data_IF_259878859196
#
_entry.id   IF_259878859196
#
_cell.length_a   1.000
_cell.length_b   1.000
_cell.length_c   1.000
_cell.angle_alpha   90.00
_cell.angle_beta   90.00
_cell.angle_gamma   90.00
#
_symmetry.space_group_name_H-M   'P 1'
#
loop_
_entity.id
_entity.type
_entity.pdbx_description
1 polymer ?
#
# COMPACT_ATOMS: atom_id res chain seq x y z
N UNK A 1 -24.80 48.46 -33.87
CA UNK A 1 -23.57 48.42 -33.92
C UNK A 1 -23.21 47.36 -32.28
N UNK A 2 -23.93 47.98 -31.78
CA UNK A 2 -23.38 47.38 -30.28
C UNK A 2 -24.02 46.59 -30.27
N UNK A 3 -25.08 45.64 -30.61
CA UNK A 3 -25.39 44.17 -30.03
C UNK A 3 -24.41 43.54 -30.53
N UNK A 4 -23.67 43.39 -32.08
CA UNK A 4 -22.38 42.68 -32.89
C UNK A 4 -21.73 42.77 -31.49
N UNK A 5 -21.34 43.80 -30.96
CA UNK A 5 -20.00 44.12 -30.24
C UNK A 5 -20.20 43.08 -28.89
N UNK A 6 -21.57 42.99 -28.36
CA UNK A 6 -21.39 42.71 -27.31
C UNK A 6 -21.23 40.54 -27.06
N UNK A 7 -22.52 40.11 -28.76
CA UNK A 7 -21.42 39.41 -28.90
C UNK A 7 -20.25 38.41 -29.17
N UNK A 8 -19.07 39.62 -29.92
CA UNK A 8 -18.03 39.25 -30.29
C UNK A 8 -17.12 39.13 -28.59
N UNK A 9 -17.74 39.81 -27.49
CA UNK A 9 -17.02 40.22 -26.53
C UNK A 9 -17.83 39.04 -25.26
N UNK A 10 -18.78 38.37 -25.86
CA UNK A 10 -19.53 37.08 -24.76
C UNK A 10 -18.81 35.85 -25.54
N UNK A 11 -18.61 35.84 -26.65
CA UNK A 11 -17.91 34.61 -27.71
C UNK A 11 -16.10 34.77 -26.69
N UNK A 12 -15.81 35.78 -26.87
CA UNK A 12 -14.04 36.44 -26.50
C UNK A 12 -13.98 35.66 -24.64
N UNK A 13 -15.04 35.77 -24.13
CA UNK A 13 -14.97 35.30 -22.57
C UNK A 13 -15.35 34.19 -22.83
N UNK A 14 -16.49 33.57 -23.35
CA UNK A 14 -16.42 31.91 -23.33
C UNK A 14 -15.18 30.96 -23.66
N UNK A 15 -14.79 31.54 -25.13
CA UNK A 15 -13.25 30.99 -25.38
C UNK A 15 -12.30 30.68 -24.33
N UNK A 16 -12.07 31.97 -23.72
CA UNK A 16 -11.08 32.18 -22.53
C UNK A 16 -11.33 30.76 -21.79
N UNK A 17 -12.42 30.59 -20.84
CA UNK A 17 -12.93 29.97 -20.38
C UNK A 17 -12.63 28.38 -20.49
N UNK A 18 -13.25 28.23 -21.81
CA UNK A 18 -12.45 26.98 -22.53
C UNK A 18 -11.19 26.77 -22.14
N UNK A 19 -10.47 27.46 -23.07
CA UNK A 19 -9.02 27.51 -23.20
C UNK A 19 -8.42 27.06 -21.53
N UNK A 20 -8.67 27.75 -20.71
CA UNK A 20 -8.19 27.90 -19.32
C UNK A 20 -8.78 26.38 -18.68
N UNK A 21 -10.05 25.86 -18.52
CA UNK A 21 -10.53 24.47 -18.68
C UNK A 21 -9.37 23.41 -18.87
N UNK A 22 -9.40 23.61 -20.40
CA UNK A 22 -8.38 22.68 -20.85
C UNK A 22 -6.77 22.94 -20.34
N UNK A 23 -6.30 23.82 -20.44
CA UNK A 23 -4.95 23.73 -19.62
C UNK A 23 -5.00 23.21 -18.42
N UNK A 24 -5.86 23.89 -17.05
CA UNK A 24 -5.95 23.10 -15.91
C UNK A 24 -5.95 21.68 -16.19
N UNK A 25 -6.82 21.46 -16.70
CA UNK A 25 -7.19 19.46 -17.08
C UNK A 25 -5.51 18.63 -17.74
N UNK A 26 -4.87 19.54 -18.67
CA UNK A 26 -3.87 19.44 -19.04
C UNK A 26 -2.66 19.15 -17.89
N UNK A 27 -2.57 20.05 -17.14
CA UNK A 27 -1.80 20.36 -16.07
C UNK A 27 -1.98 19.07 -14.76
N UNK A 28 -3.06 19.10 -14.77
CA UNK A 28 -3.26 17.54 -13.76
C UNK A 28 -2.93 16.74 -13.95
N UNK A 29 -2.91 16.34 -15.41
CA UNK A 29 -2.77 14.99 -15.83
C UNK A 29 -1.19 14.93 -16.20
N UNK A 30 -0.15 16.16 -16.66
CA UNK A 30 0.83 15.73 -15.99
C UNK A 30 1.51 15.67 -15.03
N UNK A 31 0.80 15.93 -13.78
CA UNK A 31 1.10 15.68 -12.32
C UNK A 31 0.74 14.99 -12.07
N UNK A 32 -0.29 13.99 -12.57
CA UNK A 32 -0.72 12.29 -12.16
C UNK A 32 0.28 11.66 -12.89
N UNK A 33 0.98 11.70 -13.93
CA UNK A 33 2.00 11.28 -14.36
C UNK A 33 2.93 11.35 -13.59
N UNK A 34 3.60 12.76 -13.66
CA UNK A 34 4.86 12.81 -12.45
C UNK A 34 4.71 12.22 -10.99
N UNK A 35 3.23 12.14 -10.37
CA UNK A 35 2.90 11.41 -9.04
C UNK A 35 3.09 9.80 -9.57
N UNK A 36 2.96 9.15 -10.16
CA UNK A 36 3.35 7.45 -11.23
C UNK A 36 4.35 7.58 -10.86
N UNK A 37 5.15 8.18 -11.51
CA UNK A 37 6.66 8.02 -11.66
C UNK A 37 7.04 8.32 -10.51
N UNK A 38 6.78 8.89 -9.67
CA UNK A 38 8.08 9.25 -8.54
C UNK A 38 7.51 7.95 -7.32
N UNK A 39 6.25 7.08 -8.13
CA UNK A 39 5.55 5.99 -6.83
C UNK A 39 6.30 4.62 -7.52
N UNK A 40 6.54 4.95 -8.62
CA UNK A 40 7.37 3.87 -9.56
C UNK A 40 8.84 3.75 -9.31
N UNK A 41 9.82 5.27 -8.95
CA UNK A 41 11.09 5.47 -8.45
C UNK A 41 11.12 5.70 -7.03
N UNK A 42 10.08 4.86 -6.45
CA UNK A 42 10.33 4.61 -5.16
C UNK A 42 10.67 5.87 -4.09
N UNK A 43 10.06 7.22 -4.93
CA UNK A 43 9.62 8.54 -3.88
C UNK A 43 8.61 8.66 -3.83
N UNK A 44 7.98 7.99 -2.31
CA UNK A 44 6.83 8.36 -1.78
C UNK A 44 6.54 9.07 -1.36
N UNK A 45 7.00 10.33 -0.64
CA UNK A 45 7.16 11.51 -0.59
C UNK A 45 6.50 12.59 -1.30
N UNK A 46 7.08 12.49 -2.38
CA UNK A 46 7.11 13.47 -3.77
C UNK A 46 5.66 12.81 -4.63
N UNK A 47 5.37 11.46 -4.56
CA UNK A 47 4.38 10.85 -5.31
C UNK A 47 2.70 11.50 -4.45
N UNK A 48 3.32 10.93 -3.18
CA UNK A 48 2.37 11.52 -1.82
C UNK A 48 1.24 13.10 -2.34
N UNK A 49 2.42 13.98 -2.17
CA UNK A 49 1.91 15.39 -1.84
C UNK A 49 0.89 15.47 -3.43
N UNK A 50 1.55 15.38 -4.57
CA UNK A 50 0.74 14.82 -6.07
C UNK A 50 -0.08 14.12 -5.55
N UNK A 51 -0.40 13.16 -5.43
CA UNK A 51 -1.57 12.52 -5.39
C UNK A 51 -2.67 12.85 -4.46
N UNK A 52 -2.04 13.45 -3.08
CA UNK A 52 -3.49 14.52 -2.23
C UNK A 52 -3.44 15.75 -3.38
N UNK A 53 -2.83 16.29 -3.60
CA UNK A 53 -3.34 17.46 -4.39
C UNK A 53 -4.38 17.34 -4.98
N UNK A 54 -4.10 15.95 -6.16
CA UNK A 54 -4.98 15.70 -6.85
C UNK A 54 -6.54 14.93 -6.50
N UNK A 55 -6.31 14.45 -5.11
CA UNK A 55 -7.41 13.63 -4.79
C UNK A 55 -8.25 14.59 -3.71
N UNK A 56 -8.01 15.97 -3.79
CA UNK A 56 -8.69 16.96 -3.72
C UNK A 56 -9.62 17.83 -4.62
N UNK A 57 -9.15 17.59 -5.31
CA UNK A 57 -9.91 18.04 -6.41
C UNK A 57 -10.55 16.74 -7.35
N UNK A 58 -10.35 15.85 -7.51
CA UNK A 58 -11.03 14.85 -7.99
C UNK A 58 -11.62 13.20 -7.27
N UNK A 59 -12.13 12.48 -7.24
CA UNK A 59 -12.24 11.36 -6.85
C UNK A 59 -11.59 10.40 -8.04
N UNK A 60 -10.09 10.17 -7.08
CA UNK A 60 -9.40 9.74 -7.94
C UNK A 60 -9.92 7.89 -7.70
N UNK A 61 -9.37 7.23 -8.94
CA UNK A 61 -9.57 6.02 -9.42
C UNK A 61 -9.13 5.11 -7.83
N UNK A 62 -9.62 3.99 -7.72
CA UNK A 62 -9.26 2.60 -6.04
C UNK A 62 -7.68 2.65 -7.08
N UNK A 63 -7.14 2.34 -7.64
CA UNK A 63 -5.99 2.50 -7.78
C UNK A 63 -4.86 3.45 -7.29
N UNK A 64 -5.03 4.85 -7.97
CA UNK A 64 -4.40 5.63 -7.43
C UNK A 64 -4.34 6.07 -5.98
N UNK A 65 -5.63 5.37 -5.51
CA UNK A 65 -6.13 5.48 -3.96
C UNK A 65 -5.00 4.63 -3.21
N UNK A 66 -4.88 3.04 -3.50
CA UNK A 66 -3.90 2.69 -3.04
C UNK A 66 -2.09 2.94 -3.24
N UNK A 67 -2.49 3.56 -4.38
CA UNK A 67 -0.65 4.24 -4.33
C UNK A 67 -0.84 4.94 -3.02
N UNK A 68 -1.79 6.04 -2.95
CA UNK A 68 -1.31 7.00 -1.64
C UNK A 68 -1.15 6.21 -0.09
N UNK A 69 -2.13 4.74 -0.33
CA UNK A 69 -2.53 4.16 0.79
C UNK A 69 -0.62 3.65 0.88
N UNK A 70 0.14 3.07 0.36
CA UNK A 70 1.38 2.87 0.05
C UNK A 70 2.29 3.78 0.22
N UNK A 71 1.77 4.82 -0.13
CA UNK A 71 2.62 6.52 0.39
C UNK A 71 3.07 6.27 1.56
N UNK A 72 1.64 6.41 2.41
CA UNK A 72 1.82 6.94 4.08
C UNK A 72 2.03 5.84 4.52
N UNK A 73 1.99 4.23 3.98
CA UNK A 73 2.50 3.35 4.85
C UNK A 73 4.59 3.52 4.64
N UNK A 74 4.83 4.11 3.65
CA UNK A 74 6.34 4.50 3.71
C UNK A 74 6.50 5.64 4.61
N UNK A 75 6.02 6.54 4.55
CA UNK A 75 5.98 7.98 5.40
C UNK A 75 5.60 7.49 6.65
N UNK A 76 4.91 6.30 7.63
CA UNK A 76 5.25 5.98 8.95
C UNK A 76 3.62 6.68 9.39
N UNK A 77 3.09 7.16 8.41
CA UNK A 77 1.91 7.53 8.73
C UNK A 77 0.44 6.38 8.59
N UNK A 78 0.64 5.39 9.37
CA UNK A 78 -0.14 3.98 9.38
C UNK A 78 -1.93 4.31 9.28
N UNK A 79 -2.20 5.18 10.34
CA UNK A 79 -3.52 5.41 10.57
C UNK A 79 -3.74 6.20 8.88
N UNK A 80 -3.04 7.26 8.58
CA UNK A 80 -3.79 7.26 7.12
C UNK A 80 -3.91 5.97 6.26
N UNK A 81 -2.36 5.14 5.78
CA UNK A 81 -2.35 4.07 5.19
C UNK A 81 -3.46 2.95 5.09
N UNK A 82 -3.57 2.68 6.17
CA UNK A 82 -4.96 1.67 7.21
C UNK A 82 -6.35 2.66 6.64
N UNK A 83 -6.91 3.79 6.63
CA UNK A 83 -7.60 4.30 6.36
C UNK A 83 -8.29 4.43 4.77
N UNK A 84 -7.01 4.63 4.11
CA UNK A 84 -7.21 4.65 2.61
C UNK A 84 -7.33 3.21 1.89
N UNK A 85 -6.24 2.39 2.45
CA UNK A 85 -6.72 0.96 1.84
C UNK A 85 -7.42 0.03 2.11
N UNK A 86 -7.97 0.21 3.30
CA UNK A 86 -9.38 -0.64 3.80
C UNK A 86 -10.42 0.43 2.66
N UNK A 87 -10.52 1.59 2.70
CA UNK A 87 -11.58 2.01 1.99
C UNK A 87 -11.66 1.60 0.37
N UNK A 88 -10.52 1.43 0.01
CA UNK A 88 -10.19 0.90 -1.16
C UNK A 88 -9.78 -0.33 -1.47
N UNK A 89 -9.44 -1.05 -0.97
CA UNK A 89 -9.08 -2.59 -1.09
C UNK A 89 -9.70 -3.50 -2.10
N UNK A 90 -11.19 -3.54 -1.43
CA UNK A 90 -12.50 -4.14 -2.40
C UNK A 90 -12.47 -4.05 -3.68
N UNK A 91 -12.04 -3.14 -4.05
CA UNK A 91 -12.37 -2.58 -5.37
C UNK A 91 -11.16 -2.69 -6.47
N UNK A 92 -10.16 -3.14 -5.65
CA UNK A 92 -8.53 -3.74 -5.97
C UNK A 92 -9.10 -5.21 -6.95
N UNK A 93 -10.09 -6.00 -6.36
CA UNK A 93 -9.88 -7.20 -6.92
C UNK A 93 -9.72 -7.31 -8.72
N UNK A 94 -10.07 -6.59 -8.96
CA UNK A 94 -9.52 -6.69 -10.90
C UNK A 94 -7.94 -6.61 -11.13
N UNK A 95 -7.12 -6.03 -10.20
CA UNK A 95 -6.10 -5.89 -10.36
C UNK A 95 -4.86 -7.47 -10.36
N UNK A 96 -4.18 -7.61 -11.26
CA UNK A 96 -2.75 -8.38 -10.92
C UNK A 96 -2.87 -8.78 -9.46
N UNK A 97 -2.84 -10.40 -9.56
CA UNK A 97 -2.62 -11.12 -7.94
C UNK A 97 -1.47 -10.22 -6.93
N UNK A 98 -0.27 -10.50 -7.62
CA UNK A 98 0.73 -10.03 -7.06
C UNK A 98 0.54 -8.67 -6.95
N UNK A 99 -0.20 -7.79 -7.33
CA UNK A 99 -0.29 -6.03 -6.91
C UNK A 99 -0.95 -5.63 -5.59
N UNK A 100 -2.11 -6.61 -6.11
CA UNK A 100 -3.11 -6.80 -4.47
C UNK A 100 -2.08 -7.03 -3.58
N UNK A 101 -1.61 -8.17 -3.64
CA UNK A 101 -0.37 -8.73 -2.55
C UNK A 101 0.21 -7.54 -1.65
N UNK A 102 0.63 -6.92 -2.35
CA UNK A 102 1.30 -5.58 -2.09
C UNK A 102 0.35 -4.73 -0.95
N UNK A 103 -0.79 -4.51 -1.50
CA UNK A 103 -1.54 -3.34 -0.98
C UNK A 103 -1.93 -4.25 0.39
N UNK A 104 -2.78 -5.21 0.34
CA UNK A 104 -2.98 -6.34 1.62
C UNK A 104 -1.86 -6.63 2.70
N UNK A 105 -0.18 -6.64 1.75
CA UNK A 105 0.89 -6.58 3.21
C UNK A 105 0.97 -5.13 3.17
N UNK A 106 0.73 -3.65 3.08
CA UNK A 106 1.10 -2.58 3.45
C UNK A 106 -0.26 -2.35 4.62
N UNK A 107 -1.01 -2.68 4.40
CA UNK A 107 -2.52 -2.85 4.86
C UNK A 107 -2.53 -3.62 6.54
N UNK A 108 -2.22 -4.60 6.36
CA UNK A 108 -1.33 -5.41 7.39
C UNK A 108 -0.42 -4.65 7.98
N UNK A 109 0.60 -4.43 7.46
CA UNK A 109 1.68 -3.88 8.22
C UNK A 109 1.36 -2.36 8.93
N UNK A 110 0.55 -1.62 8.69
CA UNK A 110 0.06 -0.57 9.16
C UNK A 110 -0.59 -0.63 10.24
N UNK A 111 -1.60 -2.02 10.18
CA UNK A 111 -2.66 -2.61 11.75
C UNK A 111 -1.40 -3.10 12.29
N UNK A 112 -0.57 -3.58 12.09
CA UNK A 112 0.61 -4.19 13.09
C UNK A 112 1.53 -2.98 13.67
N UNK A 113 2.12 -2.12 13.06
CA UNK A 113 2.49 -0.97 13.59
C UNK A 113 1.66 -0.14 14.30
N UNK A 114 -0.10 -0.36 14.68
CA UNK A 114 -0.72 0.69 15.54
C UNK A 114 -1.24 -0.71 16.46
N UNK A 115 -0.38 -1.95 16.66
CA UNK A 115 -0.32 -2.64 17.50
C UNK A 115 -2.05 -3.95 17.28
N UNK A 116 -2.35 -3.63 16.60
CA UNK A 116 -3.87 -4.13 15.89
C UNK A 116 -3.63 -5.60 15.19
N UNK A 117 -2.85 -6.08 15.91
CA UNK A 117 -2.55 -7.66 15.72
C UNK A 117 -3.84 -8.57 14.97
N UNK A 118 -5.03 -8.86 15.77
CA UNK A 118 -5.42 -9.86 15.26
C UNK A 118 -6.60 -9.16 14.04
N UNK A 119 -6.17 -7.55 13.71
CA UNK A 119 -6.62 -7.15 12.94
C UNK A 119 -5.87 -6.76 11.51
N UNK A 120 -4.41 -6.83 11.83
CA UNK A 120 -3.72 -7.52 10.78
C UNK A 120 -3.80 -8.71 9.93
N UNK A 121 -3.83 -9.92 10.72
CA UNK A 121 -3.75 -11.24 10.31
C UNK A 121 -4.44 -11.43 9.01
N UNK A 122 -5.96 -11.17 9.06
CA UNK A 122 -6.55 -11.83 7.82
C UNK A 122 -6.45 -10.67 6.33
N UNK A 123 -5.51 -9.95 6.15
CA UNK A 123 -4.59 -8.81 5.33
C UNK A 123 -3.54 -9.82 4.98
N UNK A 124 -2.66 -10.24 6.37
CA UNK A 124 -1.26 -10.60 5.77
C UNK A 124 -1.70 -12.35 5.03
N UNK A 125 -2.88 -12.97 5.51
CA UNK A 125 -3.42 -14.09 4.96
C UNK A 125 -4.00 -13.64 3.87
N UNK A 126 -4.38 -12.84 3.30
CA UNK A 126 -5.16 -12.37 1.85
C UNK A 126 -3.22 -12.33 1.22
N UNK A 127 -2.41 -11.40 1.65
CA UNK A 127 -1.05 -11.68 0.86
C UNK A 127 -0.39 -12.22 0.86
N UNK A 128 -0.16 -13.48 1.51
CA UNK A 128 -0.06 -14.89 1.42
C UNK A 128 -0.38 -15.86 0.37
N UNK A 129 -1.74 -15.46 0.07
CA UNK A 129 -2.89 -16.15 -0.99
C UNK A 129 -2.22 -15.54 -2.13
N UNK A 130 -2.03 -14.17 -2.07
CA UNK A 130 -1.80 -13.32 -3.63
C UNK A 130 0.04 -13.26 -3.69
N UNK A 131 0.75 -13.54 -2.98
CA UNK A 131 2.21 -12.99 -3.35
C UNK A 131 2.39 -14.54 -4.11
N UNK A 132 4.07 -14.46 -4.92
CA UNK A 132 5.15 -15.23 -4.98
C UNK A 132 5.59 -15.99 -3.83
N UNK A 133 5.70 -17.06 -4.14
CA UNK A 133 6.03 -18.25 -3.46
C UNK A 133 7.27 -17.71 -2.58
N UNK A 134 8.27 -17.41 -3.15
CA UNK A 134 10.00 -16.18 -2.63
C UNK A 134 9.44 -15.27 -1.35
N UNK A 135 8.23 -14.69 -1.58
CA UNK A 135 8.28 -13.57 -0.92
C UNK A 135 7.29 -14.00 0.44
N UNK A 136 7.05 -15.43 0.53
CA UNK A 136 5.80 -15.54 1.64
C UNK A 136 6.36 -15.83 3.07
N UNK A 137 7.60 -16.03 3.05
CA UNK A 137 8.91 -15.99 3.76
C UNK A 137 8.44 -14.93 5.35
N UNK A 138 8.59 -13.77 4.65
CA UNK A 138 8.32 -12.07 5.62
C UNK A 138 6.99 -12.07 5.89
N UNK A 139 6.18 -12.65 5.39
CA UNK A 139 4.19 -12.58 5.44
C UNK A 139 4.16 -13.42 6.64
N UNK A 140 4.85 -14.71 6.37
CA UNK A 140 4.78 -15.65 7.65
C UNK A 140 4.94 -15.57 9.23
N UNK A 141 6.05 -14.79 8.64
CA UNK A 141 7.05 -14.21 9.72
C UNK A 141 6.40 -13.27 10.84
N UNK A 142 5.64 -12.09 9.72
CA UNK A 142 4.95 -11.19 10.68
C UNK A 142 3.69 -12.00 11.09
N UNK A 143 3.04 -12.85 10.61
CA UNK A 143 2.01 -13.50 11.13
C UNK A 143 1.89 -14.04 12.49
N UNK A 144 3.48 -14.84 12.61
CA UNK A 144 4.10 -15.29 13.79
C UNK A 144 4.16 -14.17 14.58
N UNK A 145 4.73 -13.18 14.52
CA UNK A 145 4.90 -12.04 15.39
C UNK A 145 3.15 -11.39 15.82
N UNK A 146 2.13 -11.30 14.83
CA UNK A 146 0.99 -11.26 15.11
C UNK A 146 0.33 -12.05 16.84
N UNK A 147 0.53 -13.09 15.94
CA UNK A 147 -0.16 -14.49 16.99
C UNK A 147 1.27 -14.50 18.52
N UNK A 148 2.16 -13.85 18.06
CA UNK A 148 3.35 -14.26 19.38
C UNK A 148 2.65 -12.90 20.06
N UNK A 149 2.39 -11.62 19.81
CA UNK A 149 2.00 -10.61 20.65
C UNK A 149 0.87 -10.76 21.35
N UNK A 150 -0.16 -11.53 20.37
CA UNK A 150 -1.58 -12.08 21.02
C UNK A 150 -1.62 -13.20 21.76
N UNK A 151 -0.21 -13.72 22.51
CA UNK A 151 -0.05 -14.73 23.39
C UNK A 151 -0.75 -16.02 23.13
N UNK A 152 -0.79 -16.14 21.94
CA UNK A 152 -1.17 -17.41 21.29
C UNK A 152 0.22 -18.03 20.49
N UNK A 153 0.79 -18.78 21.24
CA UNK A 153 2.22 -19.16 21.42
C UNK A 153 2.64 -20.08 20.79
N UNK A 154 1.50 -20.99 20.64
CA UNK A 154 1.31 -22.50 20.49
C UNK A 154 0.92 -22.26 18.37
N UNK A 155 0.43 -21.35 18.56
CA UNK A 155 -0.15 -20.76 16.97
C UNK A 155 1.37 -20.13 16.08
N UNK A 156 2.00 -19.32 16.82
CA UNK A 156 2.94 -18.36 16.37
C UNK A 156 4.25 -19.65 16.11
N UNK A 157 4.54 -20.57 17.22
CA UNK A 157 5.60 -21.72 16.63
C UNK A 157 5.29 -22.00 15.20
N UNK A 158 3.49 -22.63 14.89
CA UNK A 158 3.52 -23.11 13.54
C UNK A 158 4.03 -21.75 12.55
N UNK A 159 3.66 -21.02 12.71
CA UNK A 159 3.91 -19.87 11.66
C UNK A 159 5.57 -19.67 11.62
N UNK A 160 6.01 -19.39 12.89
CA UNK A 160 7.57 -19.39 12.36
C UNK A 160 8.04 -20.60 11.86
N UNK A 161 7.69 -21.84 12.16
CA UNK A 161 7.68 -23.37 11.61
C UNK A 161 7.79 -23.10 9.95
N UNK A 162 6.86 -22.30 9.58
CA UNK A 162 6.50 -22.34 7.94
C UNK A 162 7.71 -21.48 7.35
N UNK A 163 6.97 -19.99 8.07
CA UNK A 163 8.36 -19.18 7.73
C UNK A 163 9.73 -19.14 7.38
N UNK A 164 9.90 -20.33 8.17
CA UNK A 164 11.76 -21.12 8.49
C UNK A 164 11.76 -21.96 7.24
N UNK A 165 10.56 -22.33 7.38
CA UNK A 165 10.90 -23.54 5.79
C UNK A 165 10.96 -22.58 4.40
N UNK A 166 10.22 -21.59 4.19
CA UNK A 166 10.19 -20.90 2.94
C UNK A 166 11.52 -20.21 3.28
N UNK A 167 12.29 -20.06 4.38
CA UNK A 167 13.64 -19.23 3.81
C UNK A 167 14.95 -20.31 3.81
N UNK A 168 14.40 -21.15 4.24
CA UNK A 168 15.20 -22.22 3.43
C UNK A 168 15.30 -22.67 2.70
N UNK A 169 14.66 -23.02 1.89
CA UNK A 169 13.72 -23.82 0.15
C UNK A 169 14.30 -22.25 -0.51
N UNK A 170 14.38 -21.38 -0.57
CA UNK A 170 13.94 -20.26 -1.55
C UNK A 170 15.35 -19.19 -1.36
N UNK A 171 16.49 -19.76 -0.51
CA UNK A 171 17.98 -19.36 -0.52
C UNK A 171 18.48 -18.05 0.51
N UNK A 172 19.52 -18.07 0.65
CA UNK A 172 20.46 -17.72 1.39
C UNK A 172 21.07 -16.91 1.25
N UNK A 173 20.18 -15.32 1.20
CA UNK A 173 21.85 -13.85 1.69
C UNK A 173 21.80 -14.27 3.16
N UNK A 174 23.18 -13.24 3.08
CA UNK A 174 23.44 -13.16 4.84
C UNK A 174 22.67 -12.13 5.41
N UNK A 175 21.80 -11.80 4.94
CA UNK A 175 20.04 -11.00 5.47
C UNK A 175 19.29 -12.47 5.83
N UNK A 176 18.91 -13.38 5.14
CA UNK A 176 18.17 -14.05 5.73
C UNK A 176 19.14 -15.50 6.68
N UNK A 177 20.07 -15.36 6.30
CA UNK A 177 20.51 -16.34 8.02
C UNK A 177 20.41 -15.33 9.12
N UNK A 178 20.51 -14.21 9.06
CA UNK A 178 20.42 -13.92 10.21
C UNK A 178 18.58 -13.88 10.89
N UNK A 179 17.82 -13.24 9.66
CA UNK A 179 16.67 -14.16 10.12
C UNK A 179 16.41 -15.13 10.68
N UNK A 180 16.38 -16.76 10.17
CA UNK A 180 16.93 -17.39 10.26
C UNK A 180 17.21 -18.24 11.79
N UNK A 181 18.35 -17.16 12.26
CA UNK A 181 18.47 -17.57 13.51
C UNK A 181 17.42 -16.71 14.47
N UNK A 182 17.10 -15.44 14.42
CA UNK A 182 16.16 -15.15 15.09
C UNK A 182 14.85 -15.54 14.90
N UNK A 183 14.28 -16.40 14.00
CA UNK A 183 12.79 -16.95 14.19
C UNK A 183 13.12 -18.04 14.90
N UNK A 184 14.79 -19.05 14.96
CA UNK A 184 15.07 -19.55 15.54
C UNK A 184 14.97 -19.54 17.89
N UNK A 185 15.01 -18.94 17.47
CA UNK A 185 15.01 -18.14 19.29
C UNK A 185 13.82 -17.88 19.22
N UNK A 186 12.67 -17.09 18.37
CA UNK A 186 11.50 -17.41 18.79
C UNK A 186 10.37 -18.09 18.86
N UNK A 187 10.64 -19.01 18.23
CA UNK A 187 10.60 -20.25 18.45
C UNK A 187 10.73 -21.19 19.46
N UNK A 188 12.18 -20.95 20.10
CA UNK A 188 12.39 -21.53 21.70
C UNK A 188 11.43 -20.56 22.58
N UNK A 189 11.67 -19.90 22.22
CA UNK A 189 10.95 -18.84 23.06
C UNK A 189 9.18 -19.19 23.50
N UNK A 190 8.87 -19.36 22.55
CA UNK A 190 7.42 -20.02 22.28
C UNK A 190 6.97 -21.33 22.91
N UNK A 191 7.93 -22.35 22.59
CA UNK A 191 7.81 -23.52 22.86
C UNK A 191 7.97 -23.48 24.93
N UNK A 192 8.41 -22.34 25.29
CA UNK A 192 8.46 -22.33 26.75
C UNK A 192 7.38 -21.70 27.09
N UNK A 193 6.51 -21.40 26.83
CA UNK A 193 5.25 -20.65 27.02
C UNK A 193 3.75 -21.56 26.62
N UNK A 194 3.67 -22.63 26.19
CA UNK A 194 2.67 -23.78 25.91
C UNK A 194 3.18 -25.22 26.04
#
# INVERSE_FOLDING_TARGET
MLVKTYIILLLCILCSFRINAQQIKRDDTEKLERAIGYFQGVKYHEALLLLEDLNKKYALNPRFKAYMGVCYYYEWDYKNACKILEGTISELAVLAPREQSVYYYCLAESCFMQNEYNKAIPYYEKATILCLDNEKADILYRMALCYMYSERYDVAYEYFSSSLAYYKHYGISAEKKQRIVQISNMMQGCKEKF
#
